data_IF_497879695311
#
_entry.id   IF_497879695311
#
_cell.length_a   1.000
_cell.length_b   1.000
_cell.length_c   1.000
_cell.angle_alpha   90.00
_cell.angle_beta   90.00
_cell.angle_gamma   90.00
#
_symmetry.space_group_name_H-M   'P 1'
#
loop_
_entity.id
_entity.type
_entity.pdbx_description
1 polymer ?
#
# COMPACT_ATOMS: atom_id res chain seq x y z
N UNK A 1 -1.75 14.56 25.93
CA UNK A 1 -2.38 13.40 26.04
C UNK A 1 -1.39 11.86 25.65
N UNK A 2 -1.27 10.95 26.24
CA UNK A 2 -0.23 10.11 26.16
C UNK A 2 -1.16 8.89 25.14
N UNK A 3 0.00 8.61 23.94
CA UNK A 3 -0.77 8.24 22.93
C UNK A 3 0.03 6.75 23.48
N UNK A 4 -0.55 5.38 22.59
CA UNK A 4 0.11 4.36 22.53
C UNK A 4 1.07 4.30 21.66
N UNK A 5 2.39 4.32 21.95
CA UNK A 5 3.62 4.64 21.28
C UNK A 5 3.72 2.72 20.84
N UNK A 6 3.22 2.15 20.00
CA UNK A 6 3.76 1.04 19.38
C UNK A 6 5.56 1.20 19.26
N UNK A 7 6.31 0.04 20.09
CA UNK A 7 7.62 0.19 19.98
C UNK A 7 8.28 0.32 19.13
N UNK A 8 9.56 0.82 18.47
CA UNK A 8 10.18 0.58 17.30
C UNK A 8 10.42 -0.68 17.13
N UNK A 9 10.78 -1.55 18.10
CA UNK A 9 11.49 -3.02 17.73
C UNK A 9 9.65 -3.45 17.24
N UNK A 10 8.98 -3.37 17.36
CA UNK A 10 7.76 -3.95 16.86
C UNK A 10 7.06 -3.39 15.47
N UNK A 11 7.58 -2.02 15.15
CA UNK A 11 7.71 -1.93 13.95
C UNK A 11 8.52 -2.49 13.02
N UNK A 12 10.01 -2.50 13.54
CA UNK A 12 11.02 -3.07 12.83
C UNK A 12 10.68 -5.02 12.52
N UNK A 13 9.88 -5.54 13.26
CA UNK A 13 9.48 -6.65 13.26
C UNK A 13 8.38 -7.00 12.38
N UNK A 14 7.69 -6.24 11.92
CA UNK A 14 6.16 -6.30 11.06
C UNK A 14 6.96 -5.52 9.69
N UNK A 15 7.93 -4.85 9.86
CA UNK A 15 8.80 -4.81 8.32
C UNK A 15 8.94 -5.52 7.95
N UNK A 16 10.06 -6.45 8.60
CA UNK A 16 10.78 -7.92 8.54
C UNK A 16 9.59 -8.75 8.14
N UNK A 17 8.65 -9.03 8.93
CA UNK A 17 7.73 -10.06 8.52
C UNK A 17 6.62 -9.18 7.33
N UNK A 18 6.11 -8.25 6.69
CA UNK A 18 6.11 -7.89 5.75
C UNK A 18 7.06 -8.55 4.42
N UNK A 19 8.40 -7.93 4.69
CA UNK A 19 9.14 -8.41 3.61
C UNK A 19 9.12 -10.03 3.44
N UNK A 20 9.48 -10.62 4.49
CA UNK A 20 9.12 -12.22 4.64
C UNK A 20 8.35 -12.64 4.19
N UNK A 21 6.79 -12.29 4.25
CA UNK A 21 5.65 -12.61 3.14
C UNK A 21 5.14 -12.49 2.69
N UNK A 22 5.75 -11.83 1.26
CA UNK A 22 6.07 -12.00 0.00
C UNK A 22 6.87 -13.28 -0.42
N UNK A 23 8.11 -13.59 0.40
CA UNK A 23 9.14 -14.84 -0.11
C UNK A 23 8.00 -16.03 -0.83
N UNK A 24 7.30 -16.38 0.08
CA UNK A 24 6.57 -17.71 -0.47
C UNK A 24 5.71 -17.73 -1.72
N UNK A 25 5.55 -16.16 -1.99
CA UNK A 25 4.61 -16.12 -2.94
C UNK A 25 5.44 -16.06 -4.35
N UNK A 26 6.55 -15.08 -3.86
CA UNK A 26 7.63 -14.48 -5.46
C UNK A 26 7.89 -15.24 -5.59
N UNK A 27 8.90 -16.47 -4.99
CA UNK A 27 9.34 -17.84 -5.43
C UNK A 27 8.20 -18.30 -5.46
N UNK A 28 7.42 -19.09 -5.29
CA UNK A 28 6.05 -19.98 -5.99
C UNK A 28 6.14 -19.32 -7.34
N UNK A 29 5.75 -18.46 -7.91
CA UNK A 29 5.26 -17.59 -8.93
C UNK A 29 6.60 -18.00 -10.13
N UNK A 30 7.53 -17.41 -9.44
CA UNK A 30 9.40 -17.66 -10.22
C UNK A 30 9.43 -18.93 -10.26
N UNK A 31 8.83 -20.20 -9.46
CA UNK A 31 9.34 -21.13 -9.70
C UNK A 31 8.60 -21.78 -10.67
N UNK A 32 7.23 -21.85 -10.69
CA UNK A 32 6.28 -22.01 -11.74
C UNK A 32 6.15 -21.60 -13.26
N UNK A 33 7.37 -20.61 -13.40
CA UNK A 33 7.85 -19.89 -14.54
C UNK A 33 6.19 -19.65 -15.06
N UNK A 34 5.19 -18.92 -14.37
CA UNK A 34 3.77 -19.14 -14.88
C UNK A 34 3.28 -18.33 -13.44
N UNK A 35 2.14 -17.12 -14.18
CA UNK A 35 1.59 -16.49 -13.39
C UNK A 35 0.07 -16.49 -14.04
N UNK A 36 -0.20 -18.00 -14.23
CA UNK A 36 -1.59 -17.53 -14.38
C UNK A 36 -2.44 -18.60 -13.27
N UNK A 37 -3.61 -17.70 -12.96
CA UNK A 37 -4.22 -17.85 -11.46
C UNK A 37 -4.29 -16.76 -10.94
N UNK A 38 -3.30 -16.03 -10.74
CA UNK A 38 -3.08 -14.86 -10.81
C UNK A 38 -3.98 -13.79 -10.97
N UNK A 39 -4.72 -12.87 -10.11
CA UNK A 39 -6.00 -12.34 -11.03
C UNK A 39 -4.90 -10.70 -11.39
N UNK A 40 -5.27 -10.42 -12.35
CA UNK A 40 -4.20 -8.71 -12.78
C UNK A 40 -4.96 -8.01 -12.08
N UNK A 41 -6.34 -7.51 -11.96
CA UNK A 41 -6.71 -7.02 -10.93
C UNK A 41 -6.52 -7.41 -8.96
N UNK A 42 -6.35 -8.21 -8.51
CA UNK A 42 -5.89 -8.43 -7.95
C UNK A 42 -4.92 -7.38 -7.01
N UNK A 43 -4.03 -7.83 -8.32
CA UNK A 43 -2.25 -7.37 -8.06
C UNK A 43 -2.66 -5.71 -8.12
N UNK A 44 -3.74 -5.03 -9.42
CA UNK A 44 -3.98 -3.56 -9.56
C UNK A 44 -4.14 -3.10 -8.13
N UNK A 45 -4.96 -3.26 -7.66
CA UNK A 45 -6.32 -3.00 -6.38
C UNK A 45 -4.96 -3.42 -5.46
N UNK A 46 -4.39 -4.08 -5.39
CA UNK A 46 -3.36 -4.34 -3.65
C UNK A 46 -1.95 -3.37 -4.03
N UNK A 47 -1.89 -3.05 -5.45
CA UNK A 47 -0.52 -1.92 -5.63
C UNK A 47 -0.96 -0.83 -5.48
N UNK A 48 -2.32 0.12 -6.37
CA UNK A 48 -2.67 1.09 -5.68
C UNK A 48 -3.07 1.26 -3.88
N UNK A 49 -3.66 0.22 -4.00
CA UNK A 49 -3.89 0.97 -2.21
C UNK A 49 -2.32 0.88 -1.97
N UNK A 50 -1.28 0.02 -1.83
CA UNK A 50 -0.21 0.40 -0.74
C UNK A 50 0.59 1.52 -1.38
N UNK A 51 0.72 1.64 -3.03
CA UNK A 51 1.00 3.13 -3.24
C UNK A 51 0.22 4.28 -2.75
N UNK A 52 -1.09 4.63 -2.53
CA UNK A 52 -1.41 5.51 -2.35
C UNK A 52 -1.39 5.40 -0.54
N UNK A 53 -1.04 4.33 0.14
CA UNK A 53 -0.80 4.57 1.52
C UNK A 53 0.77 5.27 1.90
N UNK A 54 1.95 4.72 0.43
CA UNK A 54 3.22 5.22 0.74
C UNK A 54 2.80 6.76 0.38
N UNK A 55 2.14 7.55 -0.66
CA UNK A 55 2.04 8.58 -0.80
C UNK A 55 1.78 9.46 0.46
N UNK A 56 0.42 9.11 1.29
CA UNK A 56 0.23 9.63 2.30
C UNK A 56 1.11 9.79 3.36
N UNK A 57 2.03 8.81 3.58
CA UNK A 57 3.01 8.58 4.15
C UNK A 57 3.82 9.81 4.03
N UNK A 58 4.14 9.72 2.83
CA UNK A 58 5.25 11.03 2.73
C UNK A 58 5.04 11.66 2.77
N UNK A 59 3.74 12.28 2.31
CA UNK A 59 3.49 13.57 2.49
C UNK A 59 3.13 14.30 3.83
N UNK A 60 2.14 13.51 4.93
CA UNK A 60 2.53 13.57 6.47
C UNK A 60 4.02 13.74 6.92
N UNK A 61 4.94 13.17 6.46
CA UNK A 61 6.58 13.07 6.79
C UNK A 61 7.57 14.20 6.83
N UNK A 62 7.30 14.18 4.93
CA UNK A 62 8.01 14.35 4.51
C UNK A 62 7.91 16.09 3.89
N UNK A 63 6.08 16.03 3.40
CA UNK A 63 6.11 16.99 3.06
C UNK A 63 5.37 18.31 3.91
N UNK A 64 4.35 17.67 4.73
CA UNK A 64 3.68 18.58 5.53
C UNK A 64 3.99 18.75 7.15
N UNK A 65 5.36 19.10 7.29
CA UNK A 65 5.78 18.83 8.34
C UNK A 65 4.88 20.06 9.50
N UNK A 66 4.60 20.93 8.96
CA UNK A 66 3.73 22.11 9.75
C UNK A 66 2.45 22.15 10.78
N UNK A 67 1.69 20.65 9.71
CA UNK A 67 0.41 20.27 10.38
C UNK A 67 0.17 19.02 10.30
N UNK A 68 1.25 18.04 11.42
CA UNK A 68 0.85 16.35 11.39
C UNK A 68 -0.24 16.50 12.74
N UNK A 69 -1.36 15.97 12.13
CA UNK A 69 -2.32 15.74 12.79
C UNK A 69 -3.05 14.21 12.27
N UNK A 70 -3.11 13.71 13.55
CA UNK A 70 -4.29 12.19 13.71
C UNK A 70 -3.00 10.85 13.23
N UNK A 71 -2.01 11.19 12.02
CA UNK A 71 -1.26 9.99 11.81
C UNK A 71 0.29 10.17 12.24
N UNK A 72 0.98 11.27 12.45
CA UNK A 72 2.36 11.44 12.61
C UNK A 72 2.28 11.89 13.64
N UNK A 73 3.79 11.28 14.54
CA UNK A 73 4.11 12.09 15.97
C UNK A 73 4.37 13.71 15.69
N UNK A 74 4.13 14.61 17.19
CA UNK A 74 4.62 15.56 16.86
C UNK A 74 5.77 15.51 18.49
N UNK A 75 7.16 16.08 18.52
CA UNK A 75 7.82 15.76 16.77
C UNK A 75 7.92 14.68 16.40
N UNK A 76 7.62 14.34 15.06
CA UNK A 76 8.15 13.52 14.22
C UNK A 76 8.96 12.57 14.76
N UNK A 77 8.96 10.55 14.90
CA UNK A 77 10.02 10.00 15.48
C UNK A 77 10.54 9.13 14.95
N UNK A 78 11.39 8.30 15.26
CA UNK A 78 12.15 7.56 14.81
C UNK A 78 10.86 6.27 14.24
N UNK A 79 9.74 6.11 15.09
CA UNK A 79 8.91 5.19 14.38
C UNK A 79 8.33 5.88 13.48
N UNK A 80 7.93 6.93 13.21
CA UNK A 80 6.86 7.54 11.71
C UNK A 80 8.10 7.13 10.57
N UNK A 81 9.34 7.37 10.98
CA UNK A 81 9.96 7.04 9.68
C UNK A 81 10.47 5.58 9.20
N UNK A 82 10.12 4.55 10.33
CA UNK A 82 9.70 3.29 10.34
C UNK A 82 8.89 2.79 9.38
N UNK A 83 7.37 3.70 9.85
CA UNK A 83 6.02 3.35 8.80
C UNK A 83 6.40 4.14 7.80
N UNK A 84 7.10 4.99 7.22
CA UNK A 84 7.24 5.47 6.11
C UNK A 84 8.15 4.22 4.56
N UNK A 85 9.05 4.10 5.69
CA UNK A 85 9.74 2.73 5.56
C UNK A 85 9.16 1.38 4.78
N UNK A 86 8.13 1.12 6.05
CA UNK A 86 7.17 -0.14 5.56
C UNK A 86 6.45 0.07 4.67
N UNK A 87 5.67 1.12 4.56
CA UNK A 87 4.92 1.46 2.94
C UNK A 87 5.38 1.64 1.87
N UNK A 88 6.72 2.23 2.03
CA UNK A 88 7.63 2.22 0.81
C UNK A 88 7.91 0.90 0.25
N UNK A 89 8.40 -0.16 1.02
CA UNK A 89 8.95 -1.42 0.55
C UNK A 89 7.54 -2.69 0.47
N UNK A 90 6.81 -2.57 1.10
CA UNK A 90 5.07 -2.81 1.07
C UNK A 90 4.76 -2.39 -0.83
N UNK A 91 5.03 -1.53 -1.05
CA UNK A 91 4.66 -0.90 -2.44
C UNK A 91 6.00 -1.27 -3.75
N UNK A 92 7.16 -1.36 -2.49
CA UNK A 92 7.76 -2.62 -4.17
C UNK A 92 7.68 -3.53 -3.91
N UNK A 93 7.26 -4.45 -3.26
CA UNK A 93 7.26 -5.47 -3.31
C UNK A 93 5.91 -6.23 -4.24
N UNK A 94 4.40 -4.83 -3.86
CA UNK A 94 3.72 -5.24 -4.92
C UNK A 94 3.72 -5.05 -5.93
N UNK A 95 4.71 -3.95 -6.19
CA UNK A 95 5.10 -3.45 -7.77
C UNK A 95 6.03 -4.82 -8.40
N UNK A 96 7.45 -5.69 -7.60
CA UNK A 96 7.47 -6.01 -8.30
C UNK A 96 6.88 -7.81 -8.54
N UNK A 97 5.57 -7.76 -7.46
CA UNK A 97 5.05 -8.73 -7.74
C UNK A 97 4.51 -8.48 -9.27
N UNK A 98 3.67 -7.63 -9.40
CA UNK A 98 3.08 -7.09 -10.64
C UNK A 98 3.96 -7.07 -11.99
N UNK A 99 5.05 -6.37 -11.84
CA UNK A 99 6.02 -6.59 -12.95
C UNK A 99 6.31 -8.14 -13.44
N UNK A 100 6.82 -9.13 -12.30
CA UNK A 100 6.70 -10.43 -12.48
C UNK A 100 5.71 -11.34 -13.15
N UNK A 101 4.63 -10.85 -12.72
CA UNK A 101 3.42 -11.38 -13.16
C UNK A 101 3.18 -10.55 -14.36
N UNK A 102 3.68 -9.82 -14.56
CA UNK A 102 3.67 -9.27 -16.52
C UNK A 102 4.49 -9.52 -17.37
N UNK A 103 5.33 -10.29 -16.92
CA UNK A 103 6.67 -10.80 -17.34
C UNK A 103 6.46 -12.25 -17.88
N UNK A 104 5.90 -12.91 -16.80
CA UNK A 104 5.48 -14.31 -17.11
C UNK A 104 4.17 -14.80 -17.90
N UNK A 105 4.09 -15.42 -18.64
CA UNK A 105 3.33 -16.07 -19.36
C UNK A 105 2.12 -16.43 -18.63
N UNK A 106 1.26 -16.18 -19.14
CA UNK A 106 -0.28 -16.56 -18.47
C UNK A 106 -1.57 -16.40 -19.46
N UNK A 107 -2.57 -17.07 -19.60
CA UNK A 107 -4.07 -17.30 -20.14
C UNK A 107 -4.56 -15.89 -20.14
N UNK A 108 -3.63 -14.72 -19.66
CA UNK A 108 -4.77 -13.06 -19.29
C UNK A 108 -5.17 -12.74 -20.82
N UNK A 109 -6.34 -12.73 -20.62
CA UNK A 109 -6.97 -11.77 -21.97
C UNK A 109 -5.33 -10.17 -21.51
N UNK A 110 -5.52 -9.99 -22.92
CA UNK A 110 -4.49 -9.08 -23.42
C UNK A 110 -5.06 -7.57 -22.85
N UNK A 111 -6.32 -7.48 -23.22
CA UNK A 111 -7.01 -6.29 -22.75
C UNK A 111 -7.36 -5.78 -21.27
N UNK A 112 -7.27 -6.74 -20.49
CA UNK A 112 -7.02 -6.67 -19.00
C UNK A 112 -5.39 -5.79 -18.33
N UNK A 113 -4.24 -6.89 -18.57
CA UNK A 113 -3.14 -6.65 -18.77
C UNK A 113 -3.18 -4.96 -19.26
N UNK A 114 -3.51 -4.58 -20.69
CA UNK A 114 -3.38 -3.51 -20.74
C UNK A 114 -3.97 -2.21 -20.46
N UNK A 115 -5.18 -2.63 -20.16
CA UNK A 115 -6.21 -1.92 -19.02
C UNK A 115 -5.46 -1.46 -17.80
N UNK A 116 -5.07 -2.29 -16.98
CA UNK A 116 -4.07 -2.86 -15.60
C UNK A 116 -2.98 -1.63 -15.65
N UNK A 117 -2.22 -1.60 -16.61
CA UNK A 117 -1.19 -0.90 -16.49
C UNK A 117 -1.49 0.95 -16.85
N UNK A 118 -2.14 0.88 -17.44
CA UNK A 118 -2.95 2.16 -17.91
C UNK A 118 -3.45 2.79 -16.92
N UNK A 119 -4.46 2.12 -15.97
CA UNK A 119 -5.11 2.38 -14.97
C UNK A 119 -3.69 2.64 -13.74
N UNK A 120 -2.90 2.02 -13.43
CA UNK A 120 -1.71 2.00 -12.76
C UNK A 120 -1.28 3.79 -13.08
N UNK A 121 -0.99 3.57 -14.21
CA UNK A 121 0.15 5.00 -14.68
C UNK A 121 -1.11 5.83 -14.72
N UNK A 122 -2.16 5.89 -14.99
CA UNK A 122 -3.05 7.17 -14.48
C UNK A 122 -3.20 7.65 -13.32
N UNK A 123 -3.37 6.51 -12.28
CA UNK A 123 -3.44 6.67 -10.80
C UNK A 123 -2.00 7.30 -10.94
N UNK A 124 -0.83 6.56 -10.87
CA UNK A 124 0.44 7.89 -10.45
C UNK A 124 0.39 8.93 -10.93
N UNK A 125 0.29 9.23 -12.42
CA UNK A 125 0.21 10.66 -12.23
C UNK A 125 -0.89 11.61 -11.69
N UNK A 126 -2.03 10.94 -11.33
CA UNK A 126 -2.98 11.76 -10.68
C UNK A 126 -2.62 11.89 -9.13
N UNK A 127 -1.80 11.16 -8.78
CA UNK A 127 -1.97 10.83 -6.90
C UNK A 127 -0.90 11.45 -6.48
N UNK A 128 0.51 10.19 -7.14
CA UNK A 128 1.53 10.59 -6.68
C UNK A 128 2.92 11.42 -7.21
N UNK A 129 2.38 11.72 -8.28
CA UNK A 129 3.26 12.30 -9.17
C UNK A 129 3.04 14.52 -8.54
N UNK A 130 1.93 14.51 -8.09
CA UNK A 130 1.63 15.85 -7.47
C UNK A 130 2.26 15.97 -6.21
N UNK A 131 2.22 14.65 -5.44
CA UNK A 131 2.93 14.54 -4.00
C UNK A 131 4.42 15.06 -4.38
N UNK A 132 4.78 14.26 -5.10
CA UNK A 132 6.66 14.36 -5.16
C UNK A 132 6.87 15.80 -5.91
N UNK A 133 5.93 16.22 -6.51
CA UNK A 133 6.17 17.95 -7.56
C UNK A 133 6.44 18.95 -6.38
N UNK A 134 5.28 18.54 -5.55
CA UNK A 134 4.72 19.16 -4.76
C UNK A 134 5.84 19.60 -3.52
N UNK A 135 6.58 19.07 -2.94
CA UNK A 135 7.31 18.42 -2.09
C UNK A 135 8.90 19.13 -2.32
N UNK A 136 9.26 18.22 -4.05
CA UNK A 136 10.27 19.44 -4.65
C UNK A 136 10.45 20.96 -5.01
N UNK A 137 9.30 21.18 -5.40
CA UNK A 137 9.15 22.59 -5.61
C UNK A 137 9.30 23.70 -4.82
N UNK A 138 9.93 24.59 -5.22
CA UNK A 138 10.56 25.37 -3.70
C UNK A 138 9.22 26.76 -3.99
N UNK A 139 8.39 26.71 -3.09
CA UNK A 139 7.34 27.67 -2.68
C UNK A 139 6.84 28.41 -1.27
N UNK A 140 6.35 29.16 -1.07
CA UNK A 140 6.04 29.89 -0.07
C UNK A 140 4.51 29.15 0.88
N UNK A 141 5.11 29.29 1.74
CA UNK A 141 3.55 28.51 2.50
C UNK A 141 2.45 29.09 2.18
N UNK A 142 2.38 30.23 1.51
CA UNK A 142 1.04 30.77 1.24
C UNK A 142 0.82 29.99 -0.21
N UNK A 143 2.04 30.09 -0.65
CA UNK A 143 1.74 30.06 -2.38
C UNK A 143 1.27 28.47 -2.95
N UNK A 144 1.63 27.72 -1.43
CA UNK A 144 1.17 25.84 -1.37
C UNK A 144 0.23 25.65 -0.53
N UNK A 145 -0.58 26.25 0.43
CA UNK A 145 -1.67 25.94 1.17
C UNK A 145 -2.95 25.65 0.50
N UNK A 146 -3.57 26.26 -0.67
CA UNK A 146 -4.56 25.77 -1.63
C UNK A 146 -4.10 24.15 -2.15
N UNK A 147 -2.96 24.36 -3.05
CA UNK A 147 -2.95 22.64 -3.43
C UNK A 147 -2.96 22.07 -2.70
N UNK A 148 -2.03 22.11 -1.24
CA UNK A 148 -2.16 21.12 -0.49
C UNK A 148 -3.23 20.59 0.33
N UNK A 149 -3.98 21.50 0.73
CA UNK A 149 -5.13 21.46 1.21
C UNK A 149 -6.65 20.11 -0.19
N UNK A 150 -6.62 20.66 -0.85
CA UNK A 150 -6.96 20.30 -1.86
C UNK A 150 -6.31 18.47 -2.26
N UNK A 151 -5.51 18.51 -2.25
CA UNK A 151 -4.34 17.19 -2.52
C UNK A 151 -5.24 16.22 -0.96
N UNK A 152 -4.27 17.12 -0.15
CA UNK A 152 -4.42 16.11 0.97
C UNK A 152 -5.86 15.64 1.39
N UNK A 153 -6.62 16.68 1.21
CA UNK A 153 -8.27 16.60 1.22
C UNK A 153 -9.25 15.10 0.23
N UNK A 154 -8.55 15.45 -1.21
CA UNK A 154 -8.83 14.34 -2.12
C UNK A 154 -8.38 13.06 -1.43
N UNK A 155 -7.09 12.55 -1.30
CA UNK A 155 -6.09 11.62 -0.65
C UNK A 155 -7.23 11.21 0.72
N UNK A 156 -7.27 11.80 2.03
CA UNK A 156 -7.76 11.81 2.65
C UNK A 156 -9.49 11.09 2.50
N UNK A 157 -9.91 12.31 2.35
CA UNK A 157 -11.79 12.13 2.27
C UNK A 157 -12.18 10.94 1.31
N UNK A 158 -11.52 10.70 0.21
CA UNK A 158 -11.80 10.14 -1.16
C UNK A 158 -11.36 8.66 -1.65
N UNK A 159 -9.98 9.14 -1.12
CA UNK A 159 -8.81 7.53 -1.37
C UNK A 159 -8.91 6.44 -0.36
N UNK A 160 -9.08 6.95 0.65
CA UNK A 160 -8.85 6.12 2.24
C UNK A 160 -10.23 5.18 1.50
N UNK A 161 -11.39 5.76 1.44
CA UNK A 161 -12.61 4.94 0.71
C UNK A 161 -12.60 4.16 -0.31
N UNK A 162 -12.04 4.24 -1.21
CA UNK A 162 -11.82 3.97 -2.58
C UNK A 162 -11.16 3.10 -2.39
N UNK A 163 -9.88 2.98 -1.35
CA UNK A 163 -8.52 2.04 -1.37
C UNK A 163 -9.38 1.01 -0.04
N UNK A 164 -10.00 1.15 0.35
CA UNK A 164 -10.76 0.25 1.11
C UNK A 164 -11.66 -0.88 0.64
N UNK A 165 -12.36 -0.23 -0.63
CA UNK A 165 -13.81 -0.84 -1.74
C UNK A 165 -12.28 -1.47 -2.44
N UNK A 166 -11.32 -0.70 -3.06
CA UNK A 166 -10.26 -1.69 -3.50
C UNK A 166 -9.98 -3.29 -3.21
N UNK A 167 -9.49 -2.95 -1.96
CA UNK A 167 -9.26 -4.18 -0.85
C UNK A 167 -10.12 -5.28 -1.02
N UNK A 168 -11.62 -4.54 -0.98
CA UNK A 168 -12.36 -5.68 -0.63
C UNK A 168 -12.47 -6.00 -2.25
N UNK A 169 -12.73 -5.45 -3.19
CA UNK A 169 -12.45 -5.97 -4.59
C UNK A 169 -11.60 -6.47 -4.90
N UNK A 170 -10.52 -6.86 -4.49
CA UNK A 170 -9.12 -7.29 -4.56
C UNK A 170 -9.58 -8.91 -3.91
N UNK A 171 -9.70 -8.71 -3.15
CA UNK A 171 -9.94 -10.01 -2.25
C UNK A 171 -10.95 -11.16 -2.90
N UNK A 172 -12.44 -10.33 -3.46
CA UNK A 172 -13.17 -10.51 -3.97
C UNK A 172 -12.45 -11.32 -5.50
N UNK A 173 -11.71 -10.56 -6.67
CA UNK A 173 -11.62 -11.07 -7.37
C UNK A 173 -10.33 -12.33 -7.49
N UNK A 174 -8.97 -12.15 -6.32
CA UNK A 174 -8.19 -13.15 -6.03
C UNK A 174 -9.36 -14.38 -5.51
N UNK A 175 -10.31 -14.62 -4.78
CA UNK A 175 -11.46 -15.69 -4.13
C UNK A 175 -11.93 -16.04 -5.85
N UNK A 176 -12.58 -15.72 -6.18
CA UNK A 176 -13.28 -15.84 -7.82
C UNK A 176 -12.22 -16.80 -8.88
N UNK A 177 -10.84 -16.39 -9.16
CA UNK A 177 -9.99 -16.38 -9.33
C UNK A 177 -9.64 -18.22 -8.86
N UNK A 178 -9.63 -18.09 -7.80
CA UNK A 178 -8.94 -19.41 -6.98
C UNK A 178 -9.60 -20.69 -7.05
N UNK A 179 -11.35 -19.88 -6.84
CA UNK A 179 -12.63 -20.79 -7.78
C UNK A 179 -12.59 -21.30 -8.77
N UNK A 180 -12.37 -21.27 -9.83
CA UNK A 180 -12.56 -21.07 -10.65
C UNK A 180 -11.48 -22.05 -11.72
N UNK A 181 -10.20 -22.17 -10.77
CA UNK A 181 -9.27 -22.99 -10.94
C UNK A 181 -8.31 -23.52 -10.04
N UNK A 182 -9.21 -24.55 -9.12
CA UNK A 182 -8.51 -25.10 -8.33
C UNK A 182 -7.46 -25.64 -8.61
N UNK A 183 -7.15 -26.35 -10.04
CA UNK A 183 -5.88 -26.78 -10.35
C UNK A 183 -4.54 -25.98 -10.74
N UNK A 184 -4.68 -24.55 -10.84
CA UNK A 184 -3.85 -23.50 -11.30
C UNK A 184 -3.69 -22.49 -10.03
N UNK A 185 -3.37 -23.18 -8.73
CA UNK A 185 -3.31 -22.10 -7.75
C UNK A 185 -1.41 -21.83 -7.83
N UNK A 186 -1.61 -20.69 -8.73
CA UNK A 186 -0.07 -20.17 -8.38
C UNK A 186 0.09 -19.27 -7.23
N UNK A 187 -0.93 -18.90 -6.63
CA UNK A 187 -1.00 -17.91 -5.23
C UNK A 187 -0.55 -19.33 -4.50
N UNK A 188 0.46 -18.98 -3.04
CA UNK A 188 0.43 -19.90 -2.10
C UNK A 188 -0.59 -19.56 -0.84
N UNK A 189 -1.14 -20.02 -0.52
CA UNK A 189 -2.38 -20.30 0.73
C UNK A 189 -2.11 -19.44 1.71
N UNK A 190 -0.68 -20.10 2.40
CA UNK A 190 0.06 -20.18 3.47
C UNK A 190 0.70 -19.17 3.12
N UNK A 191 0.91 -17.91 2.38
CA UNK A 191 1.76 -17.39 1.96
C UNK A 191 0.61 -15.49 1.98
N UNK A 192 -0.16 -16.20 1.45
CA UNK A 192 -1.58 -15.00 1.35
C UNK A 192 -1.96 -15.06 2.94
N UNK A 193 -2.62 -16.21 3.48
CA UNK A 193 -2.63 -16.18 5.29
C UNK A 193 -1.50 -15.66 6.32
N UNK A 194 -0.37 -15.64 6.10
CA UNK A 194 0.95 -14.92 6.36
C UNK A 194 0.86 -13.53 6.01
N UNK A 195 0.71 -12.89 4.88
CA UNK A 195 0.51 -11.66 4.61
C UNK A 195 -1.06 -10.88 5.02
N UNK A 196 -1.71 -11.96 5.04
CA UNK A 196 -3.40 -10.89 6.09
C UNK A 196 -3.25 -10.74 7.18
N UNK A 197 -2.35 -11.66 7.79
CA UNK A 197 -2.31 -11.56 9.44
C UNK A 197 -1.30 -10.43 9.65
N UNK A 198 -0.09 -10.51 8.79
CA UNK A 198 0.99 -8.96 8.69
C UNK A 198 -0.21 -7.82 8.77
N UNK A 199 -0.31 -7.95 7.75
CA UNK A 199 -1.28 -6.72 7.47
C UNK A 199 -2.23 -5.90 8.32
N UNK A 200 -2.98 -7.08 8.47
CA UNK A 200 -3.93 -7.06 9.80
C UNK A 200 -2.88 -6.16 11.07
N UNK A 201 -2.31 -6.88 11.62
CA UNK A 201 -1.20 -6.49 12.89
C UNK A 201 -0.63 -5.18 12.28
N UNK A 202 -0.44 -4.73 11.42
CA UNK A 202 0.13 -3.79 10.74
C UNK A 202 -0.87 -2.36 10.97
N UNK A 203 -2.02 -2.65 10.14
CA UNK A 203 -3.33 -1.60 10.67
C UNK A 203 -3.54 -1.46 11.97
N UNK A 204 -3.62 -2.03 13.07
CA UNK A 204 -3.87 -2.50 14.35
C UNK A 204 -2.70 -1.56 14.79
N UNK A 205 -1.46 -1.56 14.58
CA UNK A 205 -0.49 -0.94 14.66
C UNK A 205 -0.80 0.63 14.44
N UNK A 206 -1.36 0.90 13.42
CA UNK A 206 -1.53 2.42 13.25
C UNK A 206 -2.51 2.52 13.58
N UNK A 207 -3.78 2.16 13.99
CA UNK A 207 -4.68 2.58 14.48
C UNK A 207 -4.57 3.06 15.97
N UNK A 208 -4.02 2.17 16.67
CA UNK A 208 -2.96 2.34 17.73
C UNK A 208 -2.37 3.85 18.56
N UNK A 209 -1.95 4.28 16.93
CA UNK A 209 -1.56 5.60 17.86
C UNK A 209 -2.55 6.56 17.51
N UNK A 210 -3.95 6.13 17.06
CA UNK A 210 -4.98 7.42 17.23
C UNK A 210 -5.77 7.89 17.95
N UNK A 211 -5.78 6.60 19.08
CA UNK A 211 -6.58 6.62 20.44
C UNK A 211 -6.44 7.08 21.40
N UNK A 212 -7.12 8.26 22.21
CA UNK A 212 -7.18 9.08 23.19
C UNK A 212 -7.72 7.71 24.54
N UNK A 213 -6.60 8.05 25.16
CA UNK A 213 -6.48 7.27 26.67
C UNK A 213 -7.79 7.04 27.31
N UNK A 214 -9.11 8.00 27.05
CA UNK A 214 -10.33 8.45 27.96
C UNK A 214 -11.14 7.28 27.76
N UNK A 215 -10.81 6.42 26.92
CA UNK A 215 -12.32 5.10 26.40
C UNK A 215 -12.49 3.56 27.02
N UNK A 216 -11.35 3.49 28.26
CA UNK A 216 -11.80 2.52 28.66
C UNK A 216 -12.04 2.82 30.47
#
# INVERSE_FOLDING_TARGET
MAYYNVPNWIRIILLLSSVLSFAPQLRRTISRKTSSGISTFYLLFNLISTTEQFALAFFFIVDNFEQPDVFVHRPINAGDWINLAQTTVVAILWLTLFCVCLYLPSDRRVGSVVFAIGAYIAFLLISVVPVFADAIVPGTHEDRKWPIAILSGIHYLFLSWIVTGLNAAAFYCQARETLSRPRDQALSHIGLAIQAVTFAFMAFSWISLGLPVNLV
#
